data_IF_558838604144
#
_entry.id   IF_558838604144
#
_cell.length_a   1.000
_cell.length_b   1.000
_cell.length_c   1.000
_cell.angle_alpha   90.00
_cell.angle_beta   90.00
_cell.angle_gamma   90.00
#
_symmetry.space_group_name_H-M   'P 1'
#
loop_
_entity.id
_entity.type
_entity.pdbx_description
1 polymer ?
#
# COMPACT_ATOMS: atom_id res chain seq x y z
N UNK A 1 24.57 26.78 9.62
CA UNK A 1 24.04 25.52 10.43
C UNK A 1 23.95 24.41 9.57
N UNK A 2 24.46 23.29 9.52
CA UNK A 2 23.79 22.02 8.70
C UNK A 2 22.90 20.84 9.38
N UNK A 3 22.03 20.66 9.03
CA UNK A 3 21.21 19.39 9.42
C UNK A 3 21.64 18.21 9.50
N UNK A 4 22.57 17.68 10.05
CA UNK A 4 23.13 16.12 10.24
C UNK A 4 22.85 15.24 10.73
N UNK A 5 22.60 14.61 10.26
CA UNK A 5 21.38 13.10 10.51
C UNK A 5 22.27 12.04 11.09
N UNK A 6 22.07 11.72 12.60
CA UNK A 6 22.52 10.41 13.08
C UNK A 6 22.04 9.59 12.08
N UNK A 7 23.31 8.50 11.84
CA UNK A 7 23.69 7.41 11.07
C UNK A 7 24.43 6.53 12.08
N UNK A 8 23.55 5.19 11.32
CA UNK A 8 24.29 4.14 11.77
C UNK A 8 25.62 3.84 10.70
N UNK A 9 26.82 3.36 11.24
CA UNK A 9 27.66 2.84 10.67
C UNK A 9 28.10 1.15 10.43
N UNK A 10 27.78 0.78 11.91
CA UNK A 10 27.73 -0.94 11.74
C UNK A 10 27.04 -1.58 10.44
N UNK A 11 26.45 -1.23 9.80
CA UNK A 11 26.44 -2.21 8.50
C UNK A 11 26.51 -1.12 7.39
N UNK A 12 27.65 -0.97 6.98
CA UNK A 12 28.09 0.09 5.79
C UNK A 12 27.36 -0.21 4.40
N UNK A 13 26.94 -1.54 3.93
CA UNK A 13 26.72 -2.20 2.15
C UNK A 13 25.13 -2.15 2.80
N UNK A 14 24.34 -2.11 4.16
CA UNK A 14 23.50 -1.62 4.09
C UNK A 14 22.71 0.26 4.21
N UNK A 15 24.21 0.78 4.58
CA UNK A 15 23.89 2.22 4.41
C UNK A 15 23.95 2.68 2.74
N UNK A 16 24.89 1.93 2.04
CA UNK A 16 25.26 2.39 1.17
C UNK A 16 24.02 2.10 0.60
N UNK A 17 22.94 1.31 0.00
CA UNK A 17 21.66 0.72 -0.43
C UNK A 17 20.97 1.43 -0.24
N UNK A 18 20.95 2.22 1.01
CA UNK A 18 19.96 3.51 1.34
C UNK A 18 20.43 4.76 1.13
N UNK A 19 21.56 4.98 1.08
CA UNK A 19 22.34 6.26 0.59
C UNK A 19 21.69 6.22 -1.18
N UNK A 20 22.16 5.03 -2.14
CA UNK A 20 22.30 5.11 -3.44
C UNK A 20 20.51 5.41 -3.78
N UNK A 21 19.06 4.81 -2.92
CA UNK A 21 17.61 4.86 -2.82
C UNK A 21 17.37 6.45 -2.17
N UNK A 22 17.32 6.82 -1.04
CA UNK A 22 17.39 8.20 -0.39
C UNK A 22 17.48 9.63 -1.01
N UNK A 23 18.66 9.36 -1.59
CA UNK A 23 18.93 10.85 -2.33
C UNK A 23 19.07 11.66 -3.44
N UNK A 24 17.49 10.91 -4.53
CA UNK A 24 17.14 11.42 -5.32
C UNK A 24 16.30 12.90 -5.39
N UNK A 25 16.49 13.81 -6.28
CA UNK A 25 15.72 15.06 -6.25
C UNK A 25 14.09 14.47 -6.65
N UNK A 26 13.75 15.41 -5.75
CA UNK A 26 12.45 15.37 -5.67
C UNK A 26 11.52 14.77 -4.98
N UNK A 27 10.39 14.97 -4.61
CA UNK A 27 8.88 14.46 -4.11
C UNK A 27 8.00 13.70 -4.86
N UNK A 28 7.42 13.02 -4.93
CA UNK A 28 5.79 11.82 -5.53
C UNK A 28 5.48 11.57 -4.20
N UNK A 29 3.98 11.31 -4.29
CA UNK A 29 2.84 10.95 -3.68
C UNK A 29 1.69 10.45 -4.35
N UNK A 30 0.92 10.09 -3.99
CA UNK A 30 -0.44 9.81 -4.36
C UNK A 30 -1.13 8.57 -3.92
N UNK A 31 -2.18 9.03 -4.20
CA UNK A 31 -3.51 8.20 -3.26
C UNK A 31 -4.51 7.21 -4.26
N UNK A 32 -4.43 6.14 -4.13
CA UNK A 32 -5.47 5.04 -4.46
C UNK A 32 -6.42 5.09 -3.88
N UNK A 33 -7.94 6.00 -4.62
CA UNK A 33 -9.04 6.24 -3.62
C UNK A 33 -9.84 5.02 -3.61
N UNK A 34 -10.66 5.13 -2.83
CA UNK A 34 -12.05 3.99 -2.43
C UNK A 34 -12.91 3.99 -3.55
N UNK A 35 -13.10 5.41 -4.63
CA UNK A 35 -13.46 4.64 -6.07
C UNK A 35 -13.07 3.75 -6.84
N UNK A 36 -11.91 4.05 -6.84
CA UNK A 36 -11.01 2.84 -7.39
C UNK A 36 -10.76 1.44 -6.84
N UNK A 37 -11.64 1.25 -6.14
CA UNK A 37 -11.51 -0.50 -5.25
C UNK A 37 -12.63 -0.80 -5.94
N UNK A 38 -12.35 -2.28 -6.19
CA UNK A 38 -13.50 -3.23 -6.06
C UNK A 38 -13.76 -4.04 -5.27
N UNK A 39 -14.87 -4.50 -5.04
CA UNK A 39 -15.44 -4.87 -3.94
C UNK A 39 -15.25 -5.99 -5.01
N UNK A 40 -15.09 -7.49 -3.86
CA UNK A 40 -15.67 -8.83 -4.53
C UNK A 40 -16.78 -9.42 -5.05
N UNK A 41 -17.59 -9.81 -5.80
CA UNK A 41 -18.99 -9.64 -6.18
C UNK A 41 -19.63 -11.00 -5.10
N UNK A 42 -18.78 -11.75 -4.90
CA UNK A 42 -19.39 -12.87 -3.76
C UNK A 42 -19.28 -11.85 -2.55
N UNK A 43 -18.89 -10.93 -1.87
CA UNK A 43 -19.35 -10.31 -0.72
C UNK A 43 -20.67 -10.01 0.00
N UNK A 44 -21.56 -10.75 0.39
CA UNK A 44 -23.00 -10.50 0.82
C UNK A 44 -22.85 -9.73 1.63
N UNK A 45 -22.21 -9.13 2.10
CA UNK A 45 -22.07 -7.91 3.56
C UNK A 45 -22.74 -6.49 2.70
N UNK A 46 -23.13 -5.44 3.51
CA UNK A 46 -23.09 -4.06 3.39
C UNK A 46 -21.95 -3.90 2.93
N UNK A 47 -21.75 -2.90 1.73
CA UNK A 47 -21.30 -1.88 1.39
C UNK A 47 -21.73 -0.18 1.04
N UNK A 48 -20.88 0.31 1.62
CA UNK A 48 -20.77 1.95 1.35
C UNK A 48 -19.83 2.86 1.17
N UNK A 49 -20.07 3.63 0.34
CA UNK A 49 -18.88 4.63 -0.66
C UNK A 49 -19.30 5.67 -0.04
N UNK A 50 -18.37 6.77 0.99
CA UNK A 50 -18.59 8.12 1.92
C UNK A 50 -17.40 8.43 0.75
N UNK A 51 -17.64 8.70 -0.58
CA UNK A 51 -17.07 9.61 -1.58
C UNK A 51 -15.31 9.18 -1.57
N UNK A 52 -14.91 10.23 -1.85
CA UNK A 52 -13.23 9.81 -1.79
C UNK A 52 -12.38 9.16 -0.22
N UNK A 53 -13.17 9.34 0.54
CA UNK A 53 -12.91 9.49 2.11
C UNK A 53 -12.67 8.04 2.09
N UNK A 54 -13.58 7.02 2.13
CA UNK A 54 -13.30 5.48 2.99
C UNK A 54 -14.71 4.48 2.19
N UNK A 55 -13.78 3.39 1.69
CA UNK A 55 -15.14 2.76 1.46
C UNK A 55 -15.41 1.03 2.96
N UNK A 56 -16.68 1.30 3.43
CA UNK A 56 -16.66 0.56 4.06
C UNK A 56 -17.82 -0.61 4.08
N UNK A 57 -17.20 -1.93 4.83
CA UNK A 57 -17.86 -3.13 4.37
C UNK A 57 -18.39 -3.51 5.59
N UNK A 58 -19.14 -4.18 5.82
CA UNK A 58 -19.74 -5.24 7.63
C UNK A 58 -20.30 -6.11 6.47
N UNK A 59 -20.09 -7.51 7.51
CA UNK A 59 -20.67 -8.88 6.88
C UNK A 59 -19.58 -9.56 7.65
N UNK A 60 -20.17 -10.90 6.87
CA UNK A 60 -19.15 -12.25 7.51
C UNK A 60 -18.09 -12.45 6.19
N UNK A 61 -16.99 -12.02 6.94
CA UNK A 61 -15.49 -11.90 5.69
C UNK A 61 -14.94 -13.54 5.62
N UNK A 62 -15.68 -14.72 6.45
CA UNK A 62 -15.19 -15.91 6.18
C UNK A 62 -14.28 -16.28 7.40
N UNK A 63 -14.28 -17.29 7.63
CA UNK A 63 -12.98 -18.18 8.89
C UNK A 63 -11.47 -17.58 8.07
N UNK A 64 -11.46 -17.78 7.08
CA UNK A 64 -10.08 -18.08 6.49
C UNK A 64 -9.81 -16.18 5.78
N UNK A 65 -8.85 -15.83 5.89
CA UNK A 65 -8.24 -15.00 4.47
C UNK A 65 -8.99 -15.17 3.36
N UNK A 66 -9.37 -14.33 2.94
CA UNK A 66 -10.26 -14.38 1.37
C UNK A 66 -10.24 -12.79 1.01
N UNK A 67 -10.08 -12.55 -0.98
CA UNK A 67 -9.85 -11.64 -1.39
C UNK A 67 -11.53 -10.92 -1.20
N UNK A 68 -11.30 -9.98 -0.59
CA UNK A 68 -12.13 -8.72 -0.21
C UNK A 68 -12.17 -7.77 -0.71
N UNK A 69 -11.21 -7.17 -1.47
CA UNK A 69 -10.83 -5.85 -2.19
C UNK A 69 -10.18 -6.19 -3.36
N UNK A 70 -10.65 -5.54 -4.34
CA UNK A 70 -8.75 -5.11 -5.08
C UNK A 70 -9.04 -3.52 -5.68
N UNK A 71 -7.76 -2.98 -5.94
CA UNK A 71 -7.73 -1.61 -7.27
C UNK A 71 -8.08 -2.10 -8.38
N UNK A 72 -8.18 -0.41 -9.24
CA UNK A 72 -8.73 -1.34 -10.51
C UNK A 72 -7.04 -0.60 -11.05
N UNK A 73 -6.39 -0.26 -10.24
CA UNK A 73 -5.36 0.62 -11.07
C UNK A 73 -4.27 -0.25 -10.58
N UNK A 74 -2.85 -0.33 -11.20
CA UNK A 74 -1.54 -0.71 -10.37
C UNK A 74 -0.81 0.33 -10.10
N UNK A 75 0.44 0.28 -9.17
CA UNK A 75 1.43 1.27 -8.08
C UNK A 75 2.36 0.84 -9.61
N UNK A 76 3.32 2.27 -10.25
CA UNK A 76 3.93 2.30 -11.22
C UNK A 76 5.65 1.76 -10.02
N UNK A 77 6.27 0.61 -9.92
CA UNK A 77 7.46 0.21 -9.12
C UNK A 77 8.39 1.12 -10.27
N UNK A 78 9.77 1.36 -9.83
CA UNK A 78 10.67 1.39 -10.24
C UNK A 78 12.37 1.42 -9.47
N UNK A 79 13.21 0.70 -10.61
CA UNK A 79 13.97 0.68 -9.35
C UNK A 79 14.73 1.53 -8.94
N UNK A 80 14.81 2.38 -8.98
CA UNK A 80 15.69 4.42 -9.06
C UNK A 80 15.18 4.61 -7.95
N UNK A 81 13.87 4.83 -7.36
CA UNK A 81 12.77 5.27 -6.26
C UNK A 81 12.25 4.02 -5.37
N UNK A 82 12.55 3.80 -4.61
CA UNK A 82 11.56 2.97 -3.83
C UNK A 82 10.21 3.30 -3.23
N UNK A 83 9.32 2.75 -3.04
CA UNK A 83 7.90 3.00 -2.89
C UNK A 83 7.60 2.86 -1.35
N UNK A 84 7.07 3.64 -0.98
CA UNK A 84 6.50 3.46 0.31
C UNK A 84 5.29 3.21 0.18
N UNK A 85 4.42 2.62 0.63
CA UNK A 85 2.92 2.12 0.94
C UNK A 85 2.33 2.34 2.45
N UNK A 86 1.17 3.10 2.38
CA UNK A 86 0.47 3.23 3.66
C UNK A 86 -0.94 2.69 3.38
N UNK A 87 -1.29 1.98 3.56
CA UNK A 87 -2.81 1.64 4.41
C UNK A 87 -3.64 2.61 4.82
N UNK A 88 -4.65 3.44 4.98
CA UNK A 88 -5.13 4.16 5.72
C UNK A 88 -6.81 3.04 5.90
N UNK A 89 -6.90 2.77 7.26
CA UNK A 89 -8.09 1.67 7.72
C UNK A 89 -8.52 2.20 9.25
N UNK A 90 -10.00 1.73 9.38
CA UNK A 90 -10.20 1.38 10.41
C UNK A 90 -10.53 -0.72 10.71
N UNK A 91 -10.53 -1.16 11.50
CA UNK A 91 -11.50 -2.27 11.74
C UNK A 91 -11.87 -2.77 12.87
N UNK A 92 -12.60 -3.69 13.43
CA UNK A 92 -13.19 -4.18 14.25
C UNK A 92 -12.06 -5.29 14.79
N UNK A 93 -12.43 -5.55 16.15
CA UNK A 93 -11.08 -6.06 16.67
C UNK A 93 -11.72 -7.65 16.51
N UNK A 94 -13.18 -8.36 15.81
CA UNK A 94 -13.53 -9.40 15.34
C UNK A 94 -12.95 -9.68 14.42
N UNK A 95 -12.26 -9.05 13.15
CA UNK A 95 -11.91 -9.32 12.40
C UNK A 95 -9.92 -9.05 11.35
N UNK A 96 -9.49 -10.07 11.10
CA UNK A 96 -8.60 -9.15 10.91
C UNK A 96 -8.36 -8.96 8.87
N UNK A 97 -7.46 -8.08 8.46
CA UNK A 97 -6.99 -7.34 7.53
C UNK A 97 -5.61 -7.91 7.12
N UNK A 98 -5.70 -8.35 5.83
CA UNK A 98 -4.34 -8.50 5.07
C UNK A 98 -4.16 -8.02 3.88
N UNK A 99 -3.12 -7.24 3.40
CA UNK A 99 -2.55 -6.80 1.99
C UNK A 99 -1.81 -7.80 0.97
N UNK A 100 -2.03 -7.89 0.09
CA UNK A 100 -1.19 -8.62 -0.92
C UNK A 100 -0.57 -8.06 -2.17
N UNK A 101 0.68 -7.50 -1.87
CA UNK A 101 1.32 -6.86 -3.15
C UNK A 101 1.99 -7.87 -3.88
N UNK A 102 1.39 -7.43 -5.17
CA UNK A 102 2.18 -8.38 -5.84
C UNK A 102 2.94 -7.57 -7.39
N UNK A 103 4.24 -7.87 -7.33
CA UNK A 103 5.04 -7.27 -8.68
C UNK A 103 4.67 -8.02 -10.10
N UNK A 104 4.56 -7.25 -10.66
CA UNK A 104 3.96 -7.73 -12.21
C UNK A 104 5.71 -6.98 -12.79
N UNK A 105 5.88 -7.59 -13.49
CA UNK A 105 7.39 -7.16 -14.51
C UNK A 105 6.74 -6.53 -15.38
N UNK A 106 7.73 -5.24 -15.97
CA UNK A 106 7.17 -4.84 -17.10
C UNK A 106 7.28 -5.10 -18.11
N UNK A 107 6.10 -5.48 -19.16
CA UNK A 107 6.14 -6.04 -20.28
C UNK A 107 5.89 -7.37 -20.55
N UNK A 108 4.99 -7.78 -19.05
CA UNK A 108 5.01 -9.22 -18.91
C UNK A 108 3.66 -9.59 -19.32
N UNK A 109 3.01 -10.27 -20.40
CA UNK A 109 1.84 -11.07 -20.50
C UNK A 109 1.29 -12.18 -19.82
#
# INVERSE_FOLDING_TARGET
KTCAQVTDFSNPRELLRILSKALFKGQYGDKLTPIDMVVNPYFAGSIRYNGYENLELVGSYGEDFRPLISWKYNIRASEWNPIELWLEYEKDLSCDIRIVVRNIQDGST
#
